data_IF_176829807379
#
_entry.id   IF_176829807379
#
_cell.length_a   1.000
_cell.length_b   1.000
_cell.length_c   1.000
_cell.angle_alpha   90.00
_cell.angle_beta   90.00
_cell.angle_gamma   90.00
#
_symmetry.space_group_name_H-M   'P 1'
#
loop_
_entity.id
_entity.type
_entity.pdbx_description
1 polymer ?
#
# COMPACT_ATOMS: atom_id res chain seq x y z
N UNK A 1 -9.32 -39.63 3.83
CA UNK A 1 -8.53 -39.36 4.61
C UNK A 1 -8.74 -37.49 4.19
N UNK A 2 -9.92 -36.89 4.66
CA UNK A 2 -9.70 -35.04 4.65
C UNK A 2 -8.13 -34.39 5.07
N UNK A 3 -7.75 -34.37 4.02
CA UNK A 3 -6.26 -33.66 4.49
C UNK A 3 -6.83 -32.27 5.91
N UNK A 4 -6.84 -32.08 6.76
CA UNK A 4 -6.70 -30.96 7.67
C UNK A 4 -6.55 -30.32 7.18
N UNK A 5 -6.63 -28.94 6.18
CA UNK A 5 -6.30 -27.77 6.62
C UNK A 5 -6.39 -27.17 7.41
N UNK A 6 -4.92 -26.82 7.82
CA UNK A 6 -4.97 -26.45 9.41
C UNK A 6 -5.32 -24.72 9.20
N UNK A 7 -6.22 -24.36 9.97
CA UNK A 7 -7.19 -22.94 9.64
C UNK A 7 -6.21 -22.39 10.70
N UNK A 8 -5.81 -20.86 10.03
CA UNK A 8 -5.27 -19.83 10.26
C UNK A 8 -5.08 -19.65 11.92
N UNK A 9 -4.29 -19.26 12.36
CA UNK A 9 -4.53 -19.15 14.06
C UNK A 9 -5.04 -17.68 14.06
N UNK A 10 -5.82 -17.71 15.35
CA UNK A 10 -6.85 -16.17 15.28
C UNK A 10 -5.66 -15.29 15.18
N UNK A 11 -4.18 -15.51 15.70
CA UNK A 11 -3.29 -14.25 15.88
C UNK A 11 -2.72 -13.95 13.85
N UNK A 12 -2.68 -15.25 13.55
CA UNK A 12 -1.81 -15.12 12.05
C UNK A 12 -3.49 -14.28 11.17
N UNK A 13 -4.80 -14.67 11.34
CA UNK A 13 -5.81 -13.72 11.25
C UNK A 13 -5.98 -12.31 10.80
N UNK A 14 -5.94 -12.12 12.70
CA UNK A 14 -5.71 -10.69 12.64
C UNK A 14 -4.33 -10.23 12.64
N UNK A 15 -3.16 -10.89 12.04
CA UNK A 15 -1.83 -9.96 11.42
C UNK A 15 -1.84 -9.83 9.93
N UNK A 16 -2.80 -10.76 9.48
CA UNK A 16 -3.08 -11.01 8.04
C UNK A 16 -4.22 -9.79 7.37
N UNK A 17 -5.12 -9.32 8.29
CA UNK A 17 -6.56 -8.55 8.23
C UNK A 17 -5.43 -6.99 8.67
N UNK A 18 -4.54 -6.46 9.64
CA UNK A 18 -3.85 -5.83 9.45
C UNK A 18 -2.90 -5.33 8.61
N UNK A 19 -2.47 -6.04 8.03
CA UNK A 19 -1.43 -5.96 6.85
C UNK A 19 -2.57 -5.43 5.71
N UNK A 20 -3.50 -6.35 5.34
CA UNK A 20 -3.71 -6.25 3.92
C UNK A 20 -5.27 -4.23 4.64
N UNK A 21 -4.79 -4.45 5.53
CA UNK A 21 -5.51 -3.24 5.98
C UNK A 21 -4.45 -1.66 5.73
N UNK A 22 -3.25 -1.91 6.35
CA UNK A 22 -2.23 -1.07 5.88
C UNK A 22 -1.85 -0.72 4.51
N UNK A 23 -2.07 -2.39 3.91
CA UNK A 23 -1.77 -1.82 2.36
C UNK A 23 -2.50 -1.31 1.85
N UNK A 24 -4.02 -1.66 2.21
CA UNK A 24 -5.15 -0.50 1.43
C UNK A 24 -4.85 0.61 1.84
N UNK A 25 -4.76 1.24 3.21
CA UNK A 25 -4.26 2.79 3.71
C UNK A 25 -3.36 3.14 2.54
N UNK A 26 -2.47 2.69 2.18
CA UNK A 26 -1.45 3.34 1.43
C UNK A 26 -1.56 3.49 0.14
N UNK A 27 -2.15 2.42 -0.31
CA UNK A 27 -2.72 2.67 -1.96
C UNK A 27 -3.56 3.60 -2.02
N UNK A 28 -4.43 3.76 -1.10
CA UNK A 28 -5.75 4.79 -0.97
C UNK A 28 -5.33 6.22 -1.28
N UNK A 29 -4.24 6.19 0.05
CA UNK A 29 -3.44 7.42 0.28
C UNK A 29 -2.90 7.86 -1.46
N UNK A 30 -2.08 6.91 -2.02
CA UNK A 30 -1.58 6.87 -3.33
C UNK A 30 -2.58 7.39 -4.29
N UNK A 31 -3.58 6.69 -4.47
CA UNK A 31 -4.76 7.36 -5.08
C UNK A 31 -5.38 8.78 -4.76
N UNK A 32 -5.51 8.83 -3.69
CA UNK A 32 -5.58 10.23 -3.16
C UNK A 32 -4.73 11.66 -4.02
N UNK A 33 -3.45 10.97 -3.45
CA UNK A 33 -2.22 11.97 -3.95
C UNK A 33 -2.50 12.35 -5.42
N UNK A 34 -2.51 10.90 -6.18
CA UNK A 34 -2.51 10.80 -7.73
C UNK A 34 -3.96 12.02 -8.52
N UNK A 35 -4.98 11.68 -7.77
CA UNK A 35 -6.31 12.20 -8.33
C UNK A 35 -6.08 14.00 -7.67
N UNK A 36 -5.55 13.93 -6.67
CA UNK A 36 -5.54 15.74 -6.68
C UNK A 36 -4.21 15.99 -7.12
N UNK A 37 -3.18 15.57 -7.84
CA UNK A 37 -1.89 16.12 -8.49
C UNK A 37 -2.59 16.33 -9.65
N UNK A 38 -3.71 15.74 -9.99
CA UNK A 38 -4.05 15.45 -11.47
C UNK A 38 -5.11 16.79 -11.86
N UNK A 39 -6.33 16.99 -10.88
CA UNK A 39 -6.58 18.47 -10.44
C UNK A 39 -5.88 19.75 -10.04
N UNK A 40 -4.53 19.93 -9.89
CA UNK A 40 -3.58 20.88 -9.40
C UNK A 40 -2.70 20.89 -10.68
N UNK A 41 -1.97 19.99 -11.43
CA UNK A 41 -1.50 20.22 -12.51
C UNK A 41 -2.59 21.00 -13.43
N UNK A 42 -3.99 20.54 -13.86
CA UNK A 42 -5.30 21.04 -14.59
C UNK A 42 -5.01 22.73 -13.70
N UNK A 43 -5.39 22.52 -13.11
CA UNK A 43 -5.59 24.10 -12.07
C UNK A 43 -4.25 25.14 -12.74
N UNK A 44 -3.22 24.53 -13.35
CA UNK A 44 -1.87 25.44 -13.26
C UNK A 44 -2.02 25.84 -14.81
N UNK A 45 -1.93 24.83 -15.72
CA UNK A 45 -2.49 25.19 -17.10
C UNK A 45 -3.22 25.99 -17.29
N UNK A 46 -4.61 26.80 -16.52
CA UNK A 46 -5.45 27.83 -16.55
C UNK A 46 -5.06 28.40 -16.41
N UNK A 47 -3.51 29.03 -16.37
CA UNK A 47 -3.02 30.60 -16.24
C UNK A 47 -2.59 31.14 -17.43
N UNK A 48 -3.01 29.66 -18.70
CA UNK A 48 -2.40 29.89 -19.45
C UNK A 48 -3.59 31.01 -20.85
N UNK A 49 -3.10 32.36 -20.92
CA UNK A 49 -4.24 32.86 -21.93
C UNK A 49 -5.16 32.76 -22.95
N UNK A 50 -6.31 32.60 -22.81
CA UNK A 50 -7.27 31.92 -23.56
C UNK A 50 -7.02 32.46 -25.30
N UNK A 51 -6.13 33.55 -25.62
CA UNK A 51 -5.95 34.12 -26.60
C UNK A 51 -4.11 33.27 -26.95
N UNK A 52 -3.14 32.00 -26.50
CA UNK A 52 -2.20 31.89 -27.02
C UNK A 52 -2.93 31.03 -27.85
N UNK A 53 -3.52 30.81 -29.10
CA UNK A 53 -4.10 30.07 -29.54
C UNK A 53 -2.59 28.82 -30.05
N UNK A 54 -3.80 27.38 -30.23
CA UNK A 54 -3.18 26.01 -30.65
C UNK A 54 -4.27 25.22 -30.88
N UNK A 55 -5.03 25.63 -32.04
CA UNK A 55 -5.97 24.19 -32.76
C UNK A 55 -7.01 25.68 -33.48
N UNK A 56 -6.38 25.34 -34.89
CA UNK A 56 -7.59 26.26 -36.17
C UNK A 56 -9.08 25.36 -36.40
N UNK A 57 -9.90 25.98 -36.21
CA UNK A 57 -11.11 25.35 -36.55
C UNK A 57 -11.10 25.19 -38.11
N UNK A 58 -11.52 24.31 -38.41
CA UNK A 58 -11.69 23.90 -39.96
C UNK A 58 -12.62 23.64 -40.37
N UNK A 59 -13.44 23.78 -39.73
CA UNK A 59 -14.98 23.55 -39.96
C UNK A 59 -15.98 23.87 -38.76
N UNK A 60 -17.46 24.64 -38.55
CA UNK A 60 -18.31 24.73 -37.88
C UNK A 60 -18.54 23.64 -37.77
N UNK A 61 -18.82 22.77 -38.61
CA UNK A 61 -19.64 21.39 -38.35
C UNK A 61 -19.05 20.34 -37.13
N UNK A 62 -17.41 20.46 -36.73
CA UNK A 62 -17.06 19.93 -35.95
C UNK A 62 -17.75 20.07 -34.31
N UNK A 63 -18.23 18.74 -33.60
CA UNK A 63 -18.08 18.97 -32.44
C UNK A 63 -16.94 20.15 -31.10
N UNK A 64 -17.37 20.30 -30.87
CA UNK A 64 -15.86 21.12 -29.97
C UNK A 64 -15.04 19.88 -28.79
N UNK A 65 -14.74 19.67 -28.66
CA UNK A 65 -13.56 18.86 -28.29
C UNK A 65 -14.51 18.46 -26.24
N UNK A 66 -14.83 17.77 -25.85
CA UNK A 66 -15.35 18.09 -24.34
C UNK A 66 -14.49 16.95 -23.50
N UNK A 67 -12.97 17.52 -23.25
CA UNK A 67 -12.80 16.38 -22.12
C UNK A 67 -12.61 16.89 -20.91
N UNK A 68 -12.13 18.13 -20.92
CA UNK A 68 -11.62 18.81 -19.20
C UNK A 68 -12.47 19.18 -18.06
N UNK A 69 -13.83 19.46 -18.58
CA UNK A 69 -15.08 19.42 -16.98
C UNK A 69 -15.23 17.67 -16.95
N UNK A 70 -15.21 16.73 -17.69
CA UNK A 70 -15.41 15.42 -17.37
C UNK A 70 -14.39 14.94 -16.45
N UNK A 71 -13.37 15.10 -17.13
CA UNK A 71 -11.97 14.91 -16.65
C UNK A 71 -11.76 15.32 -15.01
N UNK A 72 -11.69 16.46 -14.78
CA UNK A 72 -11.98 17.40 -12.94
C UNK A 72 -13.21 16.67 -12.63
N UNK A 73 -14.53 16.12 -12.95
CA UNK A 73 -15.23 15.74 -12.43
C UNK A 73 -15.25 14.18 -11.69
N UNK A 74 -14.15 13.41 -12.87
CA UNK A 74 -13.94 12.16 -12.29
C UNK A 74 -12.53 12.29 -11.57
N UNK A 75 -11.94 13.15 -11.41
CA UNK A 75 -10.70 13.32 -10.81
C UNK A 75 -11.16 13.80 -8.77
N UNK A 76 -12.33 14.30 -9.04
CA UNK A 76 -13.50 14.74 -7.78
C UNK A 76 -14.02 13.98 -7.03
N UNK A 77 -14.40 12.91 -7.97
CA UNK A 77 -15.07 11.71 -7.42
C UNK A 77 -14.12 10.98 -6.88
N UNK A 78 -12.79 10.15 -7.32
CA UNK A 78 -11.32 9.31 -7.07
C UNK A 78 -11.25 10.22 -6.00
N UNK A 79 -11.32 11.23 -5.47
CA UNK A 79 -10.49 12.35 -4.59
C UNK A 79 -11.36 11.89 -3.37
N UNK A 80 -13.04 12.00 -3.88
CA UNK A 80 -14.24 11.28 -2.49
C UNK A 80 -13.82 9.95 -1.97
N UNK A 81 -13.85 9.36 -3.27
CA UNK A 81 -13.82 7.75 -2.80
C UNK A 81 -12.55 7.44 -2.56
N UNK A 82 -11.32 7.52 -2.72
CA UNK A 82 -9.79 7.59 -1.73
C UNK A 82 -10.42 8.15 -0.44
N UNK A 83 -10.91 9.43 -0.05
CA UNK A 83 -11.03 9.86 0.97
C UNK A 83 -12.11 8.97 2.24
N UNK A 84 -13.01 8.26 1.46
CA UNK A 84 -14.11 7.39 2.11
C UNK A 84 -13.26 5.92 2.76
N UNK A 85 -12.58 5.30 1.70
CA UNK A 85 -11.98 4.92 1.57
C UNK A 85 -11.11 4.08 2.92
N UNK A 86 -9.99 5.25 2.46
CA UNK A 86 -9.48 5.72 3.97
C UNK A 86 -9.84 6.00 5.57
N UNK A 87 -11.18 6.71 5.01
CA UNK A 87 -11.73 6.74 6.32
C UNK A 87 -12.36 5.14 6.84
N UNK A 88 -13.00 4.51 6.21
CA UNK A 88 -13.03 2.91 6.11
C UNK A 88 -11.82 2.00 6.46
N UNK A 89 -10.75 2.41 6.13
CA UNK A 89 -9.17 1.22 6.70
C UNK A 89 -9.28 1.92 7.75
N UNK A 90 -9.12 3.20 8.10
CA UNK A 90 -9.01 4.01 9.53
C UNK A 90 -9.44 3.29 10.75
N UNK A 91 -11.23 3.00 10.18
CA UNK A 91 -12.22 2.45 10.93
C UNK A 91 -11.51 1.41 11.13
N UNK A 92 -11.43 0.44 10.77
CA UNK A 92 -10.93 -0.78 10.74
C UNK A 92 -9.97 -1.09 11.33
N UNK A 93 -8.80 -0.29 11.38
CA UNK A 93 -7.47 -0.11 12.40
C UNK A 93 -7.64 0.15 13.18
N UNK A 94 -8.46 0.85 13.88
CA UNK A 94 -9.06 0.68 15.07
C UNK A 94 -9.73 -0.06 15.95
N UNK A 95 -10.46 -0.61 15.14
CA UNK A 95 -11.22 -2.36 15.59
C UNK A 95 -10.26 -3.24 15.83
N UNK A 96 -9.40 -3.23 14.77
CA UNK A 96 -7.63 -4.15 15.45
C UNK A 96 -7.31 -4.00 16.39
N UNK A 97 -7.02 -2.61 16.78
CA UNK A 97 -6.25 -2.62 17.76
C UNK A 97 -7.16 -2.80 19.00
N UNK A 98 -8.45 -2.33 19.13
CA UNK A 98 -9.38 -2.40 20.37
C UNK A 98 -9.08 -3.85 20.68
N UNK A 99 -9.43 -4.90 19.11
CA UNK A 99 -9.23 -6.07 19.26
C UNK A 99 -7.75 -6.59 19.81
N UNK A 100 -6.47 -6.37 19.80
CA UNK A 100 -5.48 -6.51 20.28
C UNK A 100 -5.62 -6.03 22.02
N UNK A 101 -6.41 -4.97 22.71
CA UNK A 101 -6.13 -4.42 23.57
C UNK A 101 -7.11 -5.58 24.64
N UNK A 102 -8.19 -5.81 24.01
CA UNK A 102 -9.11 -6.61 24.75
C UNK A 102 -8.67 -8.22 24.86
N UNK A 103 -7.79 -9.19 23.84
CA UNK A 103 -6.89 -10.00 24.00
C UNK A 103 -5.96 -9.65 25.11
N UNK A 104 -4.89 -8.47 25.23
CA UNK A 104 -3.64 -8.52 26.06
C UNK A 104 -4.44 -8.46 27.41
N UNK A 105 -5.89 -7.89 27.81
CA UNK A 105 -6.18 -7.31 28.87
C UNK A 105 -7.13 -8.96 29.32
N UNK A 106 -6.93 -9.88 28.66
CA UNK A 106 -7.78 -11.18 29.18
C UNK A 106 -6.71 -12.44 28.98
N UNK A 107 -5.84 -12.14 28.72
CA UNK A 107 -4.62 -13.02 29.16
C UNK A 107 -4.10 -12.95 30.11
N UNK A 108 -3.79 -14.30 30.66
CA UNK A 108 -3.21 -14.76 32.06
C UNK A 108 -1.99 -14.42 31.82
N UNK A 109 -0.75 -14.60 32.89
CA UNK A 109 0.43 -14.46 33.14
C UNK A 109 1.57 -15.24 32.34
N UNK A 110 1.18 -16.42 32.48
CA UNK A 110 1.35 -17.86 31.78
C UNK A 110 1.11 -17.67 30.01
N UNK A 111 0.00 -17.31 29.93
CA UNK A 111 0.10 -16.82 28.61
C UNK A 111 0.87 -16.10 27.38
N UNK A 112 0.80 -15.17 28.40
CA UNK A 112 2.12 -13.47 28.15
C UNK A 112 3.49 -14.23 27.81
N UNK A 113 3.82 -15.02 29.09
CA UNK A 113 5.24 -15.38 28.72
C UNK A 113 5.55 -16.16 27.48
N UNK A 114 4.49 -17.44 27.70
CA UNK A 114 4.70 -18.53 26.57
C UNK A 114 4.18 -17.94 25.14
N UNK A 115 3.92 -16.62 24.82
CA UNK A 115 3.77 -15.88 23.79
C UNK A 115 5.06 -15.15 23.29
N UNK A 116 5.27 -14.39 24.47
CA UNK A 116 6.75 -13.73 24.63
C UNK A 116 7.83 -14.08 23.99
N UNK A 117 7.84 -16.07 24.61
CA UNK A 117 8.83 -17.00 24.21
C UNK A 117 9.15 -17.18 22.47
N UNK A 118 8.05 -17.65 22.27
CA UNK A 118 8.16 -18.18 20.67
C UNK A 118 8.28 -16.99 19.98
N UNK A 119 7.76 -15.74 20.30
CA UNK A 119 8.34 -14.66 19.38
C UNK A 119 9.34 -14.23 19.32
N UNK A 120 9.78 -14.68 20.15
CA UNK A 120 11.63 -14.58 20.59
C UNK A 120 12.03 -15.27 20.11
N UNK A 121 11.77 -16.53 19.89
CA UNK A 121 12.54 -17.77 18.96
C UNK A 121 12.63 -17.62 17.67
N UNK A 122 10.91 -16.74 17.06
CA UNK A 122 10.82 -16.86 15.89
C UNK A 122 11.74 -15.59 15.34
N UNK A 123 12.07 -14.47 15.77
CA UNK A 123 12.61 -13.20 15.67
C UNK A 123 13.84 -13.65 15.73
N UNK A 124 14.49 -14.48 15.97
CA UNK A 124 15.87 -15.54 16.59
C UNK A 124 16.09 -16.21 14.85
N UNK A 125 15.03 -17.02 15.03
CA UNK A 125 14.94 -17.60 13.89
C UNK A 125 14.80 -16.92 12.08
N UNK A 126 14.13 -16.29 12.17
CA UNK A 126 14.13 -15.19 10.96
C UNK A 126 15.62 -14.39 11.30
N UNK A 127 16.18 -14.02 11.84
CA UNK A 127 17.25 -13.41 11.79
C UNK A 127 18.47 -14.45 11.66
N UNK A 128 18.67 -15.48 11.95
CA UNK A 128 19.39 -16.57 11.20
C UNK A 128 19.34 -16.55 9.83
N UNK A 129 18.17 -16.95 9.18
CA UNK A 129 17.64 -17.00 7.51
C UNK A 129 18.28 -15.54 7.15
N UNK A 130 17.74 -14.19 7.53
CA UNK A 130 18.93 -13.65 7.00
C UNK A 130 20.24 -13.48 6.76
N UNK A 131 20.57 -13.58 7.89
CA UNK A 131 22.19 -13.44 7.73
C UNK A 131 22.74 -14.33 7.36
N UNK A 132 22.07 -16.10 6.97
CA UNK A 132 22.92 -16.87 5.98
C UNK A 132 22.19 -16.93 4.68
N UNK A 133 21.10 -15.42 4.20
CA UNK A 133 20.87 -15.40 3.23
C UNK A 133 21.79 -14.30 2.98
N UNK A 134 22.26 -13.10 3.29
CA UNK A 134 23.26 -12.36 3.00
C UNK A 134 24.21 -12.66 2.95
N UNK A 135 25.17 -13.52 3.60
CA UNK A 135 26.01 -14.14 3.18
C UNK A 135 26.29 -15.24 1.89
N UNK A 136 25.19 -15.51 1.44
CA UNK A 136 25.27 -15.94 0.40
C UNK A 136 25.17 -15.07 -0.50
N UNK A 137 24.47 -14.08 -0.90
CA UNK A 137 24.55 -13.03 -2.11
C UNK A 137 25.80 -12.10 -1.76
N UNK A 138 26.44 -12.36 -0.73
CA UNK A 138 28.02 -11.67 -0.94
C UNK A 138 28.84 -12.45 -1.73
N UNK A 139 28.77 -13.83 -1.23
CA UNK A 139 29.73 -14.50 -2.26
C UNK A 139 28.97 -14.69 -3.66
N UNK A 140 28.07 -14.59 -3.84
CA UNK A 140 27.76 -14.30 -5.46
C UNK A 140 27.94 -13.34 -5.87
N UNK A 141 28.14 -11.99 -4.94
CA UNK A 141 28.45 -10.56 -5.60
C UNK A 141 29.98 -10.46 -5.63
N UNK A 142 30.92 -11.15 -4.62
CA UNK A 142 32.28 -11.32 -4.90
C UNK A 142 32.57 -12.36 -6.40
N UNK A 143 31.81 -13.04 -6.45
CA UNK A 143 32.31 -13.99 -7.64
C UNK A 143 32.11 -13.38 -8.95
N UNK A 144 30.74 -12.57 -9.23
CA UNK A 144 30.62 -11.73 -10.27
C UNK A 144 31.37 -10.67 -10.46
N UNK A 145 31.80 -10.14 -9.13
CA UNK A 145 33.05 -9.10 -9.20
C UNK A 145 33.94 -9.50 -9.69
N UNK A 146 34.59 -11.18 -9.41
CA UNK A 146 35.69 -11.62 -10.07
C UNK A 146 35.42 -11.80 -11.49
N UNK A 147 34.49 -12.38 -11.88
CA UNK A 147 34.11 -13.06 -13.17
C UNK A 147 34.37 -11.69 -14.00
N UNK A 148 34.10 -10.02 -13.59
CA UNK A 148 34.10 -9.03 -14.47
C UNK A 148 35.57 -8.50 -14.44
N UNK A 149 35.55 -8.69 -13.40
CA UNK A 149 37.75 -8.14 -13.57
C UNK A 149 38.40 -9.20 -14.44
N UNK A 150 37.81 -10.32 -14.43
CA UNK A 150 38.92 -11.37 -15.73
C UNK A 150 38.57 -11.24 -17.14
N UNK A 151 37.54 -10.08 -17.61
CA UNK A 151 37.41 -10.00 -19.00
C UNK A 151 37.86 -8.82 -19.14
#
# INVERSE_FOLDING_TARGET
MDRAVEDATPAEEWSQSLNATCNRLSTQYSNLLKSASSVTALAEENKHDPRAGGGHMISAQDPPPPPLAADVALASLQCQLASENICVATSHLLTLIRTLRLSLLLMDEDTIDAEESLQAQETKRMTEQAMTKAIQLEQQLMIQRQESLNR
#
